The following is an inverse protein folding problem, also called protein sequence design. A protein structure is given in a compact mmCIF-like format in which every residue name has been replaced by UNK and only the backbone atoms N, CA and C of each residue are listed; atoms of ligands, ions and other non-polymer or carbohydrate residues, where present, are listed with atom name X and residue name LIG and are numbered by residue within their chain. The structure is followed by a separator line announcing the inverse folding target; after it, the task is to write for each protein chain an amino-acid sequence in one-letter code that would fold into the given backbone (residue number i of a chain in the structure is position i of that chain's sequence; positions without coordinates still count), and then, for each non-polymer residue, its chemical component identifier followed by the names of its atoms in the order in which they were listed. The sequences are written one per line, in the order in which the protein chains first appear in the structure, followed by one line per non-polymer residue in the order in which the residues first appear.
data_IF_278166098637
#
_entry.id   IF_278166098637
#
_cell.length_a   1.000
_cell.length_b   1.000
_cell.length_c   1.000
_cell.angle_alpha   90.00
_cell.angle_beta   90.00
_cell.angle_gamma   90.00
#
_symmetry.space_group_name_H-M   'P 1'
#
loop_
_entity.id
_entity.type
_entity.pdbx_description
1 polymer ?
#
# COMPACT_ATOMS: atom_id res chain seq x y z
N UNK A 1 2.35 -0.95 -11.17
CA UNK A 1 3.28 -1.92 -9.97
C UNK A 1 2.38 -3.39 -10.43
N UNK A 2 3.13 -4.23 -9.83
CA UNK A 2 2.59 -4.99 -9.56
C UNK A 2 2.29 -5.82 -8.46
N UNK A 3 0.66 -6.11 -7.80
CA UNK A 3 0.16 -5.93 -7.00
C UNK A 3 0.84 -7.81 -5.83
N UNK A 4 1.36 -7.72 -4.66
CA UNK A 4 2.07 -9.09 -4.37
C UNK A 4 1.01 -9.59 -2.95
N UNK A 5 0.00 -9.09 -2.91
CA UNK A 5 -0.52 -9.09 -1.73
C UNK A 5 -1.60 -8.11 -1.31
N UNK A 6 -2.81 -8.72 -1.08
CA UNK A 6 -3.95 -7.75 -0.75
C UNK A 6 -4.32 -8.68 0.14
N UNK A 7 -4.84 -7.57 1.27
CA UNK A 7 -6.18 -7.92 2.53
C UNK A 7 -7.24 -7.39 2.00
N UNK A 8 -8.34 -7.21 2.03
CA UNK A 8 -9.52 -6.40 2.38
C UNK A 8 -10.79 -6.98 3.12
N UNK A 9 -11.28 -6.11 4.26
CA UNK A 9 -12.70 -6.04 4.82
C UNK A 9 -13.78 -5.88 3.46
N UNK A 10 -13.77 -5.44 2.23
CA UNK A 10 -14.35 -5.18 1.48
C UNK A 10 -14.44 -6.36 0.57
N UNK A 11 -15.39 -6.71 -0.01
CA UNK A 11 -15.70 -7.84 -0.72
C UNK A 11 -15.71 -6.78 -2.16
N UNK A 12 -14.62 -6.89 -3.16
CA UNK A 12 -14.49 -6.65 -4.22
C UNK A 12 -15.02 -7.66 -5.41
N UNK A 13 -16.17 -7.82 -5.37
CA UNK A 13 -16.94 -8.46 -7.04
C UNK A 13 -16.40 -7.97 -8.33
N UNK A 14 -15.62 -9.15 -8.76
CA UNK A 14 -14.59 -8.35 -10.00
C UNK A 14 -15.77 -8.28 -11.23
N UNK A 15 -17.52 -8.62 -10.67
CA UNK A 15 -18.44 -7.67 -11.67
C UNK A 15 -18.40 -6.57 -11.69
N UNK A 16 -18.12 -5.58 -11.13
CA UNK A 16 -17.60 -3.83 -11.03
C UNK A 16 -16.51 -3.85 -11.37
N UNK A 17 -15.81 -4.17 -12.21
CA UNK A 17 -14.53 -4.03 -12.70
C UNK A 17 -13.19 -3.23 -11.99
N UNK A 18 -13.76 -3.20 -10.39
CA UNK A 18 -12.49 -3.02 -9.59
C UNK A 18 -11.89 -4.41 -9.18
N UNK A 19 -10.71 -4.59 -9.32
CA UNK A 19 -9.61 -5.79 -8.90
C UNK A 19 -8.26 -4.57 -8.28
N UNK A 20 -7.94 -5.51 -7.04
CA UNK A 20 -7.33 -5.06 -6.34
C UNK A 20 -5.66 -5.11 -6.98
N UNK A 21 -5.37 -5.62 -7.97
CA UNK A 21 -4.82 -5.18 -9.22
C UNK A 21 -4.66 -4.23 -9.98
N UNK A 22 -5.98 -3.87 -10.10
CA UNK A 22 -5.73 -2.29 -10.73
C UNK A 22 -5.70 -1.29 -10.32
N UNK A 23 -6.16 -1.24 -8.73
CA UNK A 23 -5.77 -0.62 -7.18
C UNK A 23 -4.24 -0.18 -7.22
N UNK A 24 -4.07 -1.50 -7.30
CA UNK A 24 -1.99 -1.60 -6.95
C UNK A 24 -1.36 -0.95 -8.22
N UNK A 25 -1.77 -1.76 -9.19
CA UNK A 25 -1.13 -0.36 -10.58
C UNK A 25 -1.37 0.70 -10.51
N UNK A 26 -1.98 1.46 -10.07
CA UNK A 26 -2.78 2.66 -10.43
C UNK A 26 -2.25 3.15 -9.01
N UNK A 27 -2.12 2.86 -7.79
CA UNK A 27 -1.27 3.50 -6.86
C UNK A 27 0.07 3.59 -6.85
N UNK A 28 1.02 2.32 -7.90
CA UNK A 28 2.08 2.30 -7.73
C UNK A 28 2.53 3.32 -8.74
N UNK A 29 1.99 3.47 -9.93
CA UNK A 29 2.37 4.54 -11.24
C UNK A 29 2.08 5.97 -10.37
N UNK A 30 0.93 6.32 -9.74
CA UNK A 30 0.44 7.89 -9.32
C UNK A 30 1.72 7.77 -7.88
N UNK A 31 2.16 7.19 -7.40
CA UNK A 31 3.58 7.14 -6.49
C UNK A 31 4.61 7.65 -6.63
N UNK A 32 5.35 6.78 -7.48
CA UNK A 32 6.72 7.08 -8.88
C UNK A 32 6.27 8.49 -8.98
N UNK A 33 5.37 9.02 -9.96
CA UNK A 33 4.97 10.40 -10.17
C UNK A 33 5.08 11.16 -8.79
N UNK A 34 4.25 11.42 -8.00
CA UNK A 34 4.80 11.94 -6.74
C UNK A 34 5.98 12.12 -6.46
N UNK A 35 6.91 11.07 -6.31
CA UNK A 35 8.57 11.10 -6.30
C UNK A 35 9.41 11.88 -7.11
N UNK A 36 8.59 11.61 -8.85
CA UNK A 36 9.48 12.80 -9.55
C UNK A 36 9.15 14.35 -9.18
N UNK A 37 8.06 14.68 -8.59
CA UNK A 37 7.06 15.84 -8.24
C UNK A 37 8.22 16.39 -7.25
N UNK A 38 8.30 15.24 -6.07
CA UNK A 38 8.77 16.21 -4.87
C UNK A 38 10.49 16.58 -5.49
N UNK A 39 11.11 15.21 -6.12
CA UNK A 39 12.48 15.92 -6.51
C UNK A 39 12.60 17.13 -7.80
N UNK A 40 11.81 17.15 -8.17
CA UNK A 40 11.65 18.53 -9.16
C UNK A 40 11.04 19.59 -8.35
N UNK A 41 10.56 19.61 -7.15
CA UNK A 41 10.34 20.48 -6.36
C UNK A 41 11.43 20.99 -4.80
N UNK A 42 12.29 20.07 -4.77
CA UNK A 42 13.37 20.14 -3.98
C UNK A 42 13.17 19.45 -2.71
N UNK A 43 11.87 18.66 -2.86
CA UNK A 43 11.53 18.32 -1.43
C UNK A 43 12.07 16.16 -1.22
N UNK A 44 12.80 16.00 -2.15
CA UNK A 44 12.99 14.33 -1.87
C UNK A 44 11.90 13.66 -2.36
N UNK A 45 12.49 12.65 -1.83
CA UNK A 45 11.36 11.17 -1.65
C UNK A 45 9.92 11.39 -0.77
N UNK A 46 8.80 10.67 -1.15
CA UNK A 46 8.03 10.47 -0.45
C UNK A 46 7.83 10.07 0.53
N UNK A 47 7.87 10.56 2.49
CA UNK A 47 7.93 10.05 3.25
C UNK A 47 6.36 9.32 3.27
N UNK A 48 5.20 9.96 3.28
CA UNK A 48 3.92 9.64 3.00
C UNK A 48 2.92 10.47 2.46
N UNK A 49 2.80 9.75 1.11
CA UNK A 49 1.28 10.44 0.19
C UNK A 49 0.37 9.95 1.05
N UNK A 50 -0.78 11.17 1.07
CA UNK A 50 -1.91 10.89 1.09
C UNK A 50 -2.94 11.02 0.05
N UNK A 51 -3.66 10.97 -0.33
CA UNK A 51 -4.83 11.06 -1.47
C UNK A 51 -6.10 11.36 -1.02
N UNK A 52 -7.19 12.24 -0.58
CA UNK A 52 -8.14 12.35 -0.55
C UNK A 52 -9.47 12.63 -1.75
N UNK A 53 -10.32 11.71 -1.42
CA UNK A 53 -11.48 12.18 -2.62
C UNK A 53 -12.97 12.10 -1.83
N UNK A 54 -14.02 12.76 -2.30
CA UNK A 54 -15.20 12.88 -1.48
C UNK A 54 -15.75 11.47 -0.99
N UNK A 55 -15.09 10.44 -0.92
CA UNK A 55 -16.07 9.11 -0.81
C UNK A 55 -15.04 8.46 0.21
N UNK A 56 -13.16 8.70 -0.12
CA UNK A 56 -12.35 7.75 0.32
C UNK A 56 -10.99 8.61 0.72
N UNK A 57 -10.22 8.38 1.30
CA UNK A 57 -8.93 8.17 1.06
C UNK A 57 -7.58 7.28 0.70
N UNK A 58 -6.72 7.33 0.03
CA UNK A 58 -5.52 6.70 -0.48
C UNK A 58 -4.34 7.08 0.49
N UNK A 59 -3.73 6.11 1.17
CA UNK A 59 -2.46 6.55 1.80
C UNK A 59 -1.35 5.43 1.25
N UNK A 60 -0.23 6.12 1.02
CA UNK A 60 0.98 4.88 0.57
C UNK A 60 2.29 5.38 0.87
N UNK A 61 3.20 4.43 1.35
CA UNK A 61 4.50 4.73 1.38
C UNK A 61 5.19 3.74 1.13
N UNK A 62 6.52 4.34 0.62
CA UNK A 62 8.06 3.34 0.59
C UNK A 62 8.01 2.15 1.54
N UNK A 63 7.95 1.44 1.13
CA UNK A 63 8.37 -0.31 1.92
C UNK A 63 9.46 -0.79 1.37
N UNK A 64 11.00 -0.50 1.77
CA UNK A 64 11.92 -1.48 1.01
C UNK A 64 12.00 -0.86 -0.69
N UNK A 65 11.81 -1.98 -0.97
CA UNK A 65 11.63 -2.29 -2.66
C UNK A 65 10.59 -1.73 -3.19
N UNK A 66 9.25 -1.94 -2.41
CA UNK A 66 7.80 -1.65 -2.52
C UNK A 66 7.39 -0.44 -2.07
N UNK A 67 5.78 -0.45 -2.64
CA UNK A 67 4.97 0.56 -1.69
C UNK A 67 3.65 0.08 -1.35
N UNK A 68 3.82 0.45 0.41
CA UNK A 68 2.44 0.34 0.87
C UNK A 68 1.19 0.96 0.82
N UNK A 69 -0.21 0.61 0.50
CA UNK A 69 -1.05 1.22 -0.05
C UNK A 69 -2.59 0.79 0.92
N UNK A 70 -2.61 1.90 1.16
CA UNK A 70 -3.89 1.66 2.50
C UNK A 70 -4.93 2.65 1.73
N UNK A 71 -6.52 1.98 1.45
CA UNK A 71 -7.59 2.35 0.87
C UNK A 71 -8.41 2.50 2.61
N UNK A 72 -8.99 3.51 2.38
CA UNK A 72 -9.79 3.81 3.66
C UNK A 72 -11.23 4.51 3.33
N UNK A 73 -11.92 4.01 3.89
CA UNK A 73 -13.57 5.23 3.56
C UNK A 73 -13.16 6.58 4.03
N UNK A 74 -14.11 7.72 3.76
CA UNK A 74 -13.78 9.34 4.36
C UNK A 74 -14.15 9.91 5.80
N UNK A 75 -14.18 8.66 6.68
CA UNK A 75 -14.63 8.56 7.94
C UNK A 75 -12.88 8.10 8.45
N UNK A 76 -12.26 7.79 7.93
CA UNK A 76 -11.12 7.00 8.72
C UNK A 76 -10.27 8.16 9.16
N UNK A 77 -9.54 7.63 10.77
CA UNK A 77 -8.68 8.38 11.08
C UNK A 77 -7.67 8.44 10.58
N UNK A 78 -7.01 9.84 9.88
CA UNK A 78 -5.87 10.06 8.97
C UNK A 78 -4.66 9.10 10.24
N UNK A 79 -4.58 10.59 11.40
CA UNK A 79 -3.61 10.16 12.18
C UNK A 79 -3.53 8.64 13.36
N UNK A 80 -4.15 7.80 12.91
CA UNK A 80 -4.29 6.36 13.23
C UNK A 80 -3.89 5.54 12.26
N UNK A 81 -4.51 5.63 11.00
CA UNK A 81 -3.97 5.13 9.83
C UNK A 81 -2.10 5.84 9.45
N UNK A 82 -1.66 6.71 9.67
CA UNK A 82 -0.55 7.22 9.67
C UNK A 82 0.24 6.47 11.23
N UNK A 83 -0.16 6.25 11.74
CA UNK A 83 0.36 5.76 12.97
C UNK A 83 0.69 4.12 12.66
N UNK A 84 -0.09 3.38 12.16
CA UNK A 84 -0.15 2.16 11.53
C UNK A 84 0.88 1.85 11.15
N UNK A 85 0.35 3.06 10.10
CA UNK A 85 1.72 2.69 8.58
C UNK A 85 3.07 2.54 9.10
N UNK A 86 3.17 3.47 9.77
CA UNK A 86 4.90 4.14 10.66
C UNK A 86 5.15 2.86 11.48
N UNK A 87 4.69 2.54 12.17
CA UNK A 87 4.91 1.30 13.13
C UNK A 87 4.87 -0.12 12.38
N UNK A 88 4.29 -0.33 11.65
CA UNK A 88 4.01 -1.61 10.83
C UNK A 88 4.90 -2.03 9.52
N UNK A 89 5.40 -0.56 8.80
CA UNK A 89 5.96 0.06 7.18
C UNK A 89 7.33 -0.84 7.58
N UNK A 90 8.26 -0.40 8.46
CA UNK A 90 9.77 -1.02 8.40
C UNK A 90 9.20 -3.10 8.13
N UNK A 91 8.66 -3.54 9.11
CA UNK A 91 8.37 -4.67 9.20
C UNK A 91 7.73 -5.57 7.90
N UNK A 92 6.84 -4.72 7.42
CA UNK A 92 6.47 -5.02 5.87
C UNK A 92 7.58 -4.99 5.04
N UNK A 93 8.13 -4.05 5.13
CA UNK A 93 9.55 -4.00 4.77
C UNK A 93 10.44 -4.74 4.08
N UNK A 94 10.51 -5.16 5.42
CA UNK A 94 11.77 -6.61 5.85
C UNK A 94 11.14 -8.01 5.15
N UNK A 95 9.63 -8.05 5.62
CA UNK A 95 8.91 -9.31 5.24
C UNK A 95 8.80 -9.47 3.23
N UNK A 96 8.76 -8.04 2.56
CA UNK A 96 8.68 -8.00 1.43
C UNK A 96 10.06 -8.53 0.32
N UNK A 97 11.14 -8.14 1.65
CA UNK A 97 12.76 -8.55 0.94
C UNK A 97 13.08 -9.43 1.09
N UNK A 98 12.25 -10.31 2.08
CA UNK A 98 12.71 -11.94 2.36
C UNK A 98 11.65 -12.53 1.37
N UNK A 99 10.22 -12.21 0.96
CA UNK A 99 9.76 -12.93 -0.24
C UNK A 99 10.41 -12.71 -1.02
N UNK A 100 11.01 -11.73 -1.72
CA UNK A 100 11.91 -11.26 -2.52
C UNK A 100 12.73 -12.36 -3.09
N UNK A 101 13.23 -13.20 -1.98
CA UNK A 101 14.77 -13.60 -1.70
C UNK A 101 14.10 -15.25 -1.73
N UNK A 102 12.78 -15.86 -1.74
CA UNK A 102 12.63 -16.77 -0.67
C UNK A 102 10.89 -17.61 -0.98
N UNK A 103 10.79 -18.72 -0.75
CA UNK A 103 9.97 -19.40 -1.49
C UNK A 103 8.60 -18.82 -0.91
N UNK A 104 7.67 -19.04 -1.16
CA UNK A 104 5.95 -18.22 -0.72
C UNK A 104 5.22 -18.53 0.20
N UNK A 105 5.23 -20.03 0.72
CA UNK A 105 4.06 -20.22 1.41
C UNK A 105 4.05 -19.92 2.81
N UNK A 106 5.19 -19.89 3.25
CA UNK A 106 4.82 -19.35 5.17
C UNK A 106 4.55 -18.02 5.19
N UNK A 107 5.41 -16.81 4.42
CA UNK A 107 4.86 -15.81 4.49
C UNK A 107 3.39 -15.07 4.42
N UNK A 108 2.94 -15.92 3.50
CA UNK A 108 1.22 -15.46 3.49
C UNK A 108 0.19 -15.99 4.38
N UNK A 109 0.69 -16.75 5.81
CA UNK A 109 0.46 -16.50 7.29
C UNK A 109 0.45 -15.35 8.07
N UNK A 110 1.64 -15.09 8.36
CA UNK A 110 2.42 -14.02 9.12
C UNK A 110 1.54 -12.46 9.01
N UNK A 111 1.63 -12.57 7.39
CA UNK A 111 1.11 -11.08 7.09
C UNK A 111 -0.75 -10.92 7.15
N UNK A 112 -1.62 -12.47 7.40
CA UNK A 112 -2.46 -12.52 7.04
C UNK A 112 -3.29 -12.01 8.98
N UNK A 113 -2.30 -12.49 9.98
CA UNK A 113 -2.67 -11.64 11.26
C UNK A 113 -2.10 -10.66 11.57
N UNK A 114 -1.43 -9.83 10.74
CA UNK A 114 -1.21 -8.31 11.03
C UNK A 114 -2.14 -7.58 10.12
N UNK A 115 -2.92 -7.94 9.08
CA UNK A 115 -3.93 -7.18 8.58
C UNK A 115 -5.61 -7.72 8.91
N UNK A 116 -5.76 -8.47 9.87
CA UNK A 116 -6.97 -8.92 10.02
C UNK A 116 -8.17 -7.85 10.30
N UNK A 117 -7.40 -6.27 10.22
CA UNK A 117 -8.27 -5.13 10.70
C UNK A 117 -8.49 -4.01 9.27
N UNK A 118 -7.60 -3.91 8.47
CA UNK A 118 -7.36 -3.22 7.27
C UNK A 118 -7.35 -3.52 5.72
N UNK A 119 -7.66 -2.92 4.49
CA UNK A 119 -7.82 -3.69 3.24
C UNK A 119 -6.42 -2.79 3.08
N UNK A 120 -5.26 -3.66 2.43
CA UNK A 120 -4.04 -3.72 2.11
C UNK A 120 -3.47 -4.11 1.33
N UNK A 121 -3.42 -3.08 0.17
CA UNK A 121 -2.70 -3.29 -1.19
C UNK A 121 -1.30 -3.01 -1.56
N UNK A 122 -0.40 -4.13 -1.00
CA UNK A 122 1.12 -4.02 -1.62
C UNK A 122 1.67 -3.84 -3.10
N UNK A 123 1.84 -2.89 -3.38
CA UNK A 123 2.43 -3.45 -5.34
C UNK A 123 3.72 -2.50 -5.04
N UNK A 124 4.62 -4.13 -5.63
CA UNK A 124 6.19 -3.10 -6.64
C UNK A 124 5.67 -2.24 -7.58
N UNK A 125 6.16 -1.28 -7.22
CA UNK A 125 6.85 -0.44 -8.24
C UNK A 125 8.09 -0.85 -9.31
N UNK A 126 8.01 -1.52 -10.43
CA UNK A 126 9.28 -1.35 -11.07
C UNK A 126 9.47 -0.15 -11.75
#
# INVERSE_FOLDING_TARGET
GITILSQSKFKFSEDNGTSVEKIGAIGGAVFVAGEEQGHILGYGSINLQITEYFEGMIFSMKVGKGVLCIVADKNAQIGFIRAIMKKWGPLIGEILGRYLQADQAELGKEMKELFSFIAVVFTIAQ
#
